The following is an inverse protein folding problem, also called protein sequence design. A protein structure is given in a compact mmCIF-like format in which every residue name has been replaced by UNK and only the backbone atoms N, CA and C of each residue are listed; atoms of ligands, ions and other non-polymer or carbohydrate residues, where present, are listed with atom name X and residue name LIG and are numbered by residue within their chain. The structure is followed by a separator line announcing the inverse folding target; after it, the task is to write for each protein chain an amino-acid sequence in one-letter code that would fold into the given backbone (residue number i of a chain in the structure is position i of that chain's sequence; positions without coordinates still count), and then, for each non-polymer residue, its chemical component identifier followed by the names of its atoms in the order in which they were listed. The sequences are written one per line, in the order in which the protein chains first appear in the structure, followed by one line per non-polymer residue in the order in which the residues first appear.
data_IF_955498254098
#
_entry.id   IF_955498254098
#
_cell.length_a   1.000
_cell.length_b   1.000
_cell.length_c   1.000
_cell.angle_alpha   90.00
_cell.angle_beta   90.00
_cell.angle_gamma   90.00
#
_symmetry.space_group_name_H-M   'P 1'
#
loop_
_entity.id
_entity.type
_entity.pdbx_description
1 polymer ?
#
# COMPACT_ATOMS: atom_id res chain seq x y z
N UNK A 1 -5.87 0.19 -21.34
CA UNK A 1 -6.75 -0.19 -19.80
C UNK A 1 -6.09 1.32 -18.91
N UNK A 2 -6.57 1.82 -18.44
CA UNK A 2 -5.77 3.00 -17.47
C UNK A 2 -5.35 2.19 -16.40
N UNK A 3 -4.47 2.89 -15.61
CA UNK A 3 -3.53 1.68 -14.72
C UNK A 3 -3.37 2.94 -13.74
N UNK A 4 -3.14 2.77 -12.27
CA UNK A 4 -2.61 3.59 -11.28
C UNK A 4 -1.42 2.85 -10.73
N UNK A 5 -0.50 3.49 -10.03
CA UNK A 5 0.61 3.15 -9.48
C UNK A 5 0.34 4.26 -8.23
N UNK A 6 0.32 3.29 -6.90
CA UNK A 6 0.60 3.66 -5.31
C UNK A 6 1.92 3.52 -4.59
N UNK A 7 2.58 4.32 -4.13
CA UNK A 7 3.45 3.27 -3.00
C UNK A 7 2.92 3.70 -1.56
N UNK A 8 2.68 3.17 -0.77
CA UNK A 8 2.10 3.27 0.31
C UNK A 8 3.55 3.70 1.09
N UNK A 9 2.91 4.55 2.68
CA UNK A 9 3.86 4.85 3.07
C UNK A 9 3.17 4.83 4.69
N UNK A 10 4.30 4.40 5.79
CA UNK A 10 3.74 4.08 7.31
C UNK A 10 3.82 5.77 7.44
N UNK A 11 2.72 6.17 8.86
CA UNK A 11 2.33 7.01 9.53
C UNK A 11 2.98 6.81 10.97
N UNK A 12 3.23 5.58 11.17
CA UNK A 12 4.40 5.39 12.67
C UNK A 12 5.62 4.37 12.22
N UNK A 13 6.19 4.71 13.60
CA UNK A 13 7.30 3.77 13.83
C UNK A 13 7.01 3.55 14.20
N UNK A 14 8.12 1.72 13.95
CA UNK A 14 7.41 0.77 14.90
C UNK A 14 7.97 -0.61 14.32
N UNK A 15 7.81 -1.35 15.20
CA UNK A 15 8.23 -3.03 14.24
C UNK A 15 6.97 -3.44 14.17
N UNK A 16 7.05 -4.17 12.56
CA UNK A 16 6.17 -5.01 11.84
C UNK A 16 5.95 -6.21 12.52
N UNK A 17 4.72 -6.23 12.89
CA UNK A 17 3.59 -7.26 13.42
C UNK A 17 3.21 -8.41 12.27
N UNK A 18 2.45 -7.79 11.57
CA UNK A 18 1.54 -8.35 10.60
C UNK A 18 2.01 -7.34 9.10
N UNK A 19 1.18 -8.39 7.72
CA UNK A 19 1.58 -7.81 6.81
C UNK A 19 0.10 -7.96 6.16
N UNK A 20 -0.19 -7.26 5.25
CA UNK A 20 -1.54 -7.53 4.60
C UNK A 20 -1.58 -6.90 3.08
N UNK A 21 -2.64 -7.46 2.28
CA UNK A 21 -2.80 -7.14 0.82
C UNK A 21 -4.32 -6.99 0.45
N UNK A 22 -4.40 -5.72 -0.07
CA UNK A 22 -5.83 -5.70 -0.33
C UNK A 22 -6.44 -6.72 -1.30
N UNK A 23 -7.50 -7.28 -0.78
CA UNK A 23 -8.11 -8.25 -1.72
C UNK A 23 -9.39 -7.36 -3.07
N UNK A 24 -9.21 -6.37 -3.79
CA UNK A 24 -9.45 -6.55 -4.77
C UNK A 24 -8.99 -6.62 -6.03
N UNK A 25 -10.61 -6.65 -7.12
CA UNK A 25 -9.49 -7.37 -8.33
C UNK A 25 -8.89 -6.40 -8.88
N UNK A 26 -9.22 -4.92 -8.98
CA UNK A 26 -8.58 -4.04 -9.22
C UNK A 26 -7.22 -4.03 -9.03
N UNK A 27 -6.47 -4.77 -8.12
CA UNK A 27 -4.57 -4.72 -7.74
C UNK A 27 -4.26 -5.81 -8.58
N UNK A 28 -3.47 -5.81 -9.48
CA UNK A 28 -2.43 -6.14 -10.04
C UNK A 28 -1.09 -6.90 -9.67
N UNK A 29 -0.92 -6.03 -8.81
CA UNK A 29 0.28 -6.21 -8.11
C UNK A 29 0.52 -5.35 -6.72
N UNK A 30 1.18 -6.08 -5.80
CA UNK A 30 1.18 -5.22 -4.51
C UNK A 30 2.03 -6.00 -3.81
N UNK A 31 3.39 -5.54 -3.79
CA UNK A 31 4.62 -5.95 -3.18
C UNK A 31 4.49 -5.13 -1.53
N UNK A 32 5.04 -5.76 -0.79
CA UNK A 32 5.47 -4.68 0.30
C UNK A 32 6.62 -5.22 0.96
N UNK A 33 7.68 -3.94 1.33
CA UNK A 33 9.09 -4.91 1.63
C UNK A 33 9.11 -5.19 2.60
N UNK A 34 8.70 -4.46 3.71
CA UNK A 34 8.90 -4.66 5.25
C UNK A 34 8.98 -5.99 5.63
N UNK A 35 9.64 -6.61 6.16
CA UNK A 35 9.22 -8.36 6.96
C UNK A 35 9.02 -8.09 8.43
N UNK A 36 8.05 -9.22 8.85
CA UNK A 36 7.70 -9.36 9.96
C UNK A 36 9.09 -9.33 10.99
N UNK A 37 8.52 -8.46 12.46
CA UNK A 37 9.87 -7.77 13.15
C UNK A 37 11.06 -6.92 12.61
N UNK A 38 10.88 -6.33 11.54
CA UNK A 38 11.73 -5.18 10.70
C UNK A 38 11.24 -4.34 11.25
N UNK A 39 11.94 -3.27 11.40
CA UNK A 39 11.36 -1.93 11.89
C UNK A 39 11.49 -0.98 10.83
N UNK A 40 10.10 0.08 10.92
CA UNK A 40 9.53 0.74 9.97
C UNK A 40 9.71 2.23 10.69
N UNK A 41 9.88 3.02 9.92
CA UNK A 41 10.20 4.84 10.11
C UNK A 41 8.95 5.12 9.75
N UNK A 42 8.22 6.17 10.63
CA UNK A 42 7.29 7.23 9.44
C UNK A 42 7.90 8.13 8.30
N UNK A 43 6.94 8.59 7.62
CA UNK A 43 7.25 8.95 6.37
C UNK A 43 8.36 10.13 6.54
N UNK A 44 10.03 10.15 6.06
CA UNK A 44 10.81 10.92 6.15
C UNK A 44 11.00 11.62 4.78
N UNK A 45 11.12 10.34 4.00
CA UNK A 45 12.10 10.72 2.58
C UNK A 45 11.26 9.60 1.58
N UNK A 46 11.72 9.67 0.52
CA UNK A 46 11.35 8.65 -0.67
C UNK A 46 11.29 7.27 -0.30
N UNK A 47 12.72 7.30 0.60
CA UNK A 47 13.39 5.55 0.63
C UNK A 47 12.14 5.05 2.15
N UNK A 48 11.06 5.59 2.47
CA UNK A 48 10.60 5.62 3.76
C UNK A 48 9.55 4.42 2.83
N UNK A 49 9.39 4.32 1.84
CA UNK A 49 8.29 3.31 1.50
C UNK A 49 8.18 2.44 1.79
N UNK A 50 6.66 1.65 2.00
CA UNK A 50 6.50 0.03 2.31
C UNK A 50 6.25 -0.67 1.33
N UNK A 51 6.24 0.15 0.11
CA UNK A 51 5.89 -1.06 -0.95
C UNK A 51 5.64 -0.40 -2.19
N UNK A 52 4.76 -1.20 -3.02
CA UNK A 52 4.32 -0.72 -4.29
C UNK A 52 3.03 -1.43 -5.05
N UNK A 53 2.03 -0.62 -5.18
CA UNK A 53 1.08 -1.17 -5.98
C UNK A 53 0.84 -0.87 -6.97
N UNK A 54 -0.08 -1.78 -8.56
CA UNK A 54 -0.67 -1.06 -9.63
C UNK A 54 -1.95 -1.65 -9.48
N UNK A 55 -2.77 -0.76 -9.77
CA UNK A 55 -3.54 -1.13 -9.87
C UNK A 55 -4.45 -1.35 -11.56
N UNK A 56 -5.33 -2.23 -12.34
CA UNK A 56 -6.03 -1.65 -13.41
C UNK A 56 -7.43 -2.02 -13.73
N UNK A 57 -7.88 -1.25 -14.59
CA UNK A 57 -9.39 -1.16 -14.46
C UNK A 57 -10.00 -0.53 -15.32
N UNK A 58 -11.00 -0.28 -15.97
CA UNK A 58 -11.95 -0.31 -16.90
C UNK A 58 -11.90 1.60 -17.62
N UNK A 59 -11.80 2.04 -16.32
CA UNK A 59 -11.86 3.84 -16.11
C UNK A 59 -10.76 4.12 -15.34
N UNK A 60 -10.30 5.45 -15.32
CA UNK A 60 -9.70 6.00 -14.35
C UNK A 60 -10.79 6.66 -13.43
N UNK A 61 -11.71 7.05 -13.47
CA UNK A 61 -12.79 7.32 -12.25
C UNK A 61 -13.03 6.17 -11.47
N UNK A 62 -13.35 5.12 -12.46
CA UNK A 62 -13.32 4.04 -11.31
C UNK A 62 -12.14 3.23 -10.19
N UNK A 63 -10.79 3.64 -11.17
CA UNK A 63 -9.59 3.38 -10.04
C UNK A 63 -9.48 4.17 -9.31
N UNK A 64 -9.80 5.72 -9.58
CA UNK A 64 -9.42 6.39 -8.13
C UNK A 64 -10.78 6.36 -6.99
N UNK A 65 -11.85 5.64 -7.72
CA UNK A 65 -13.20 5.43 -6.57
C UNK A 65 -12.41 4.35 -5.41
N UNK A 66 -11.83 3.06 -5.97
CA UNK A 66 -11.70 2.55 -5.52
C UNK A 66 -9.97 2.31 -4.74
N UNK A 67 -9.45 3.68 -4.95
CA UNK A 67 -8.16 3.82 -4.42
C UNK A 67 -8.58 4.38 -3.45
N UNK A 68 -9.34 5.34 -3.06
CA UNK A 68 -9.89 6.33 -1.81
C UNK A 68 -10.80 5.23 -0.93
N UNK A 69 -11.67 4.60 -1.62
CA UNK A 69 -12.59 3.64 -0.88
C UNK A 69 -11.79 2.71 0.17
N UNK A 70 -10.63 1.64 -0.98
CA UNK A 70 -10.51 0.70 0.01
C UNK A 70 -8.70 0.56 -0.14
N UNK A 71 -8.27 1.48 -0.84
CA UNK A 71 -6.43 1.54 -1.01
C UNK A 71 -6.02 1.96 0.18
N UNK A 72 -6.34 3.55 -0.15
CA UNK A 72 -6.16 4.41 0.57
C UNK A 72 -5.34 4.82 1.93
N UNK A 73 -6.37 4.03 2.98
CA UNK A 73 -6.09 3.89 4.65
C UNK A 73 -6.00 2.53 4.74
N UNK A 74 -5.44 2.07 3.96
CA UNK A 74 -5.63 0.36 3.59
C UNK A 74 -4.06 -0.07 4.75
N UNK A 75 -4.41 -0.89 5.74
CA UNK A 75 -3.70 -1.34 6.85
C UNK A 75 -2.27 -2.12 6.23
N UNK A 76 -1.47 -1.95 5.46
CA UNK A 76 -0.60 -2.86 4.69
C UNK A 76 0.20 -3.34 5.75
N UNK A 77 0.73 -3.13 7.07
CA UNK A 77 1.48 -3.63 7.77
C UNK A 77 0.84 -2.87 9.30
N UNK A 78 0.91 -4.15 10.03
CA UNK A 78 0.51 -3.78 11.64
C UNK A 78 1.39 -3.50 12.17
N UNK A 79 1.65 -2.97 13.76
CA UNK A 79 2.75 -2.73 14.43
C UNK A 79 2.81 -3.36 15.95
N UNK A 80 3.75 -3.50 16.52
CA UNK A 80 3.39 -3.98 17.67
C UNK A 80 3.38 -2.85 18.92
#
# INVERSE_FOLDING_TARGET
YPALVFTPFSTQTGVVKGRQIPSCKEVVVCDIYPQIGEEVHAFRTAYDRIGHLVMRGETMSGLLRVYEEDIQSFPFVTFD
#
